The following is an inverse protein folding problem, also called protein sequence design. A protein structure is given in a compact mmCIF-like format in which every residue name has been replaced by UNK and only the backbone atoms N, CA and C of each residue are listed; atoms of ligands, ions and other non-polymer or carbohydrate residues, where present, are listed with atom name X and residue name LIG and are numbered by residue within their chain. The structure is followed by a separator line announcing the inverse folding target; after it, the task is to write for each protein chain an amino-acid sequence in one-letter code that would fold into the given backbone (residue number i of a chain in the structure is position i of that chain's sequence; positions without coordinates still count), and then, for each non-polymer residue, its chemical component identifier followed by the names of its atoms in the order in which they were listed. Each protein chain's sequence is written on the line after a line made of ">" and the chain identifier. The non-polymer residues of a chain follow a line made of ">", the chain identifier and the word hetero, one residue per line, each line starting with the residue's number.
data_IF_583714366135
#
_entry.id   IF_583714366135
#
_cell.length_a   1.000
_cell.length_b   1.000
_cell.length_c   1.000
_cell.angle_alpha   90.00
_cell.angle_beta   90.00
_cell.angle_gamma   90.00
#
_symmetry.space_group_name_H-M   'P 1'
#
loop_
_entity.id
_entity.type
_entity.pdbx_description
1 polymer ?
#
# COMPACT_ATOMS: atom_id res chain seq x y z
N UNK A 1 41.12 33.87 -7.72
CA UNK A 1 40.32 33.42 -8.64
C UNK A 1 38.75 32.66 -7.89
N UNK A 2 37.83 33.38 -8.28
CA UNK A 2 36.21 33.38 -7.92
C UNK A 2 36.12 32.15 -8.02
N UNK A 3 35.56 31.25 -7.52
CA UNK A 3 35.00 30.16 -7.45
C UNK A 3 33.22 30.37 -7.55
N UNK A 4 32.65 30.86 -8.65
CA UNK A 4 31.21 31.00 -8.20
C UNK A 4 30.18 29.89 -8.08
N UNK A 5 29.94 29.23 -7.25
CA UNK A 5 28.79 28.36 -6.78
C UNK A 5 28.00 28.05 -8.50
N UNK A 6 27.92 26.64 -8.80
CA UNK A 6 26.88 26.67 -9.91
C UNK A 6 25.48 26.35 -9.29
N UNK A 7 25.02 27.02 -9.42
CA UNK A 7 23.23 26.89 -8.91
C UNK A 7 22.95 26.21 -10.13
N UNK A 8 22.83 24.76 -10.31
CA UNK A 8 22.01 23.94 -10.58
C UNK A 8 21.24 23.45 -9.73
N UNK A 9 19.71 23.55 -9.25
CA UNK A 9 18.93 22.90 -9.18
C UNK A 9 18.07 21.91 -10.26
N UNK A 10 18.83 20.82 -10.05
CA UNK A 10 17.93 19.98 -10.59
C UNK A 10 16.32 19.47 -9.98
N UNK A 11 15.09 19.79 -11.34
CA UNK A 11 13.94 19.82 -10.62
C UNK A 11 13.28 18.55 -10.78
N UNK A 12 14.39 17.56 -11.07
CA UNK A 12 13.69 16.19 -11.33
C UNK A 12 13.46 15.44 -9.87
N UNK A 13 13.70 15.73 -8.59
CA UNK A 13 13.41 15.36 -7.13
C UNK A 13 12.31 15.17 -7.03
N UNK A 14 11.29 16.18 -7.02
CA UNK A 14 10.43 16.95 -6.67
C UNK A 14 9.09 15.97 -7.22
N UNK A 15 8.93 15.58 -8.50
CA UNK A 15 8.01 14.81 -8.87
C UNK A 15 7.35 13.74 -8.79
N UNK A 16 8.75 13.29 -8.35
CA UNK A 16 8.84 11.70 -7.69
C UNK A 16 8.18 11.33 -6.35
N UNK A 17 8.55 12.11 -5.63
CA UNK A 17 8.00 11.75 -4.25
C UNK A 17 6.91 11.27 -3.93
N UNK A 18 5.69 12.15 -4.49
CA UNK A 18 4.30 12.34 -4.39
C UNK A 18 3.75 11.26 -4.83
N UNK A 19 4.33 10.68 -6.32
CA UNK A 19 4.08 9.64 -6.72
C UNK A 19 4.61 7.99 -5.95
N UNK A 20 5.35 8.10 -5.15
CA UNK A 20 5.98 6.94 -4.79
C UNK A 20 5.34 6.92 -3.47
N UNK A 21 4.90 8.39 -2.76
CA UNK A 21 3.57 8.67 -1.55
C UNK A 21 2.85 7.38 -1.83
N UNK A 22 1.93 7.97 -2.93
CA UNK A 22 1.02 7.40 -3.30
C UNK A 22 0.93 5.88 -3.60
N UNK A 23 1.68 5.49 -4.31
CA UNK A 23 2.18 3.77 -4.29
C UNK A 23 2.50 3.33 -3.11
N UNK A 24 3.18 3.50 -2.23
CA UNK A 24 3.50 3.17 -0.79
C UNK A 24 2.16 3.13 -0.08
N UNK A 25 1.12 4.17 -0.14
CA UNK A 25 0.19 4.19 0.13
C UNK A 25 -0.50 3.19 -0.02
N UNK A 26 -0.92 2.89 -1.25
CA UNK A 26 -1.82 2.30 -1.88
C UNK A 26 -1.29 0.53 -1.92
N UNK A 27 -0.20 0.03 -1.53
CA UNK A 27 0.44 -0.82 -1.12
C UNK A 27 0.49 -1.67 -0.16
N UNK A 28 0.57 -0.29 1.36
CA UNK A 28 0.11 -0.70 2.53
C UNK A 28 -1.82 -0.87 3.03
N UNK A 29 -2.45 -0.18 2.24
CA UNK A 29 -3.86 -0.64 2.38
C UNK A 29 -4.42 -1.97 1.66
N UNK A 30 -3.17 -2.39 0.55
CA UNK A 30 -3.51 -4.17 0.39
C UNK A 30 -2.81 -5.03 1.66
N UNK A 31 -1.53 -4.97 1.83
CA UNK A 31 -1.25 -5.55 2.78
C UNK A 31 -2.34 -5.67 3.92
N UNK A 32 -3.02 -4.24 4.49
CA UNK A 32 -3.82 -4.39 5.18
C UNK A 32 -5.11 -5.13 5.03
N UNK A 33 -5.54 -5.15 4.37
CA UNK A 33 -6.81 -5.81 3.75
C UNK A 33 -6.55 -7.12 3.88
N UNK A 34 -5.55 -7.81 2.89
CA UNK A 34 -5.09 -8.91 3.25
C UNK A 34 -4.58 -9.74 4.29
N UNK A 35 -4.50 -8.93 5.67
CA UNK A 35 -4.38 -9.73 6.93
C UNK A 35 -5.47 -9.77 7.73
N UNK A 36 -6.28 -8.01 7.11
CA UNK A 36 -7.78 -8.24 7.82
C UNK A 36 -8.57 -9.42 7.72
N UNK A 37 -8.63 -9.78 6.26
CA UNK A 37 -9.26 -10.78 5.55
C UNK A 37 -8.85 -12.18 6.19
N UNK A 38 -7.10 -12.44 6.21
CA UNK A 38 -6.74 -13.67 6.74
C UNK A 38 -7.25 -13.66 8.23
N UNK A 39 -7.55 -12.71 9.02
CA UNK A 39 -8.01 -12.71 10.71
C UNK A 39 -9.17 -12.92 10.44
N UNK A 40 -10.12 -12.25 9.74
CA UNK A 40 -11.26 -12.58 9.89
C UNK A 40 -11.56 -14.17 9.67
N UNK A 41 -11.07 -14.91 8.20
CA UNK A 41 -11.13 -16.49 8.40
C UNK A 41 -10.34 -16.87 9.13
N UNK A 42 -9.79 -16.65 10.07
CA UNK A 42 -8.98 -17.81 11.10
C UNK A 42 -9.87 -17.70 12.49
N UNK A 43 -10.86 -16.93 12.57
CA UNK A 43 -11.60 -16.69 13.45
C UNK A 43 -12.84 -17.29 13.03
N UNK A 44 -12.66 -17.51 11.95
CA UNK A 44 -14.17 -18.64 11.30
C UNK A 44 -14.26 -19.81 11.02
N UNK A 45 -12.78 -20.58 11.26
CA UNK A 45 -12.70 -22.07 11.65
C UNK A 45 -12.47 -22.58 12.52
N UNK A 46 -13.65 -22.93 13.32
CA UNK A 46 -13.53 -23.62 14.17
C UNK A 46 -13.17 -25.27 14.62
N UNK A 47 -12.54 -25.76 14.97
CA UNK A 47 -11.36 -27.23 14.75
C UNK A 47 -12.22 -28.12 14.19
N UNK A 48 -13.33 -28.76 13.27
CA UNK A 48 -14.12 -30.07 12.94
C UNK A 48 -14.91 -30.48 11.94
N UNK A 49 -15.11 -29.55 11.19
CA UNK A 49 -16.11 -29.49 10.07
C UNK A 49 -15.69 -30.03 8.80
N UNK A 50 -14.92 -29.49 8.11
CA UNK A 50 -14.40 -29.42 6.65
C UNK A 50 -13.56 -30.26 6.11
N UNK A 51 -13.11 -31.50 5.36
CA UNK A 51 -11.81 -31.78 5.21
C UNK A 51 -11.08 -31.28 4.11
N UNK A 52 -9.98 -31.73 4.04
CA UNK A 52 -8.71 -30.83 3.25
C UNK A 52 -9.05 -30.53 1.93
N UNK A 53 -9.49 -30.96 1.30
CA UNK A 53 -9.82 -30.84 -0.15
C UNK A 53 -10.96 -29.27 -0.61
N UNK A 54 -12.23 -29.44 0.24
CA UNK A 54 -13.05 -28.62 0.11
C UNK A 54 -12.73 -27.16 0.81
N UNK A 55 -11.86 -27.07 1.86
CA UNK A 55 -10.87 -26.09 2.19
C UNK A 55 -10.37 -25.37 1.06
N UNK A 56 -9.30 -26.43 0.67
CA UNK A 56 -8.10 -25.74 -0.43
C UNK A 56 -9.46 -25.13 -1.92
N UNK A 57 -10.13 -26.17 -2.40
CA UNK A 57 -10.97 -25.00 -3.05
C UNK A 57 -11.33 -23.97 -3.25
N UNK A 58 -12.16 -23.99 -1.55
CA UNK A 58 -12.61 -22.68 -1.03
C UNK A 58 -11.74 -21.66 -1.08
N UNK A 59 -9.96 -21.71 -0.96
CA UNK A 59 -9.31 -20.87 -0.83
C UNK A 59 -9.13 -20.53 -2.31
N UNK A 60 -9.33 -21.66 -2.76
CA UNK A 60 -8.53 -21.09 -4.82
C UNK A 60 -9.74 -20.05 -5.09
N UNK A 61 -10.89 -20.51 -5.12
CA UNK A 61 -12.09 -19.61 -5.75
C UNK A 61 -12.06 -17.88 -4.68
N UNK A 62 -11.13 -18.22 -3.11
CA UNK A 62 -11.51 -16.69 -2.67
C UNK A 62 -10.36 -15.82 -3.30
N UNK A 63 -9.36 -16.59 -3.17
CA UNK A 63 -7.89 -15.98 -4.05
C UNK A 63 -8.28 -15.07 -4.85
N UNK A 64 -8.89 -15.74 -5.57
CA UNK A 64 -9.28 -15.70 -7.22
C UNK A 64 -10.03 -14.03 -7.18
N UNK A 65 -10.97 -13.98 -6.04
CA UNK A 65 -12.27 -12.57 -6.13
C UNK A 65 -11.05 -11.68 -5.20
N UNK A 66 -10.46 -11.85 -4.41
CA UNK A 66 -9.56 -11.39 -4.30
C UNK A 66 -8.68 -10.30 -5.01
N UNK A 67 -7.94 -11.34 -5.65
CA UNK A 67 -7.51 -10.95 -6.86
C UNK A 67 -8.19 -10.20 -8.09
N UNK A 68 -9.85 -10.57 -7.94
CA UNK A 68 -10.56 -10.06 -9.20
C UNK A 68 -11.08 -8.33 -8.36
N UNK A 69 -11.09 -8.22 -6.67
CA UNK A 69 -11.62 -6.76 -6.22
C UNK A 69 -11.01 -6.06 -5.94
N UNK A 70 -9.27 -6.52 -6.12
CA UNK A 70 -7.47 -5.27 -5.98
C UNK A 70 -7.82 -5.25 -7.24
N UNK A 71 -9.04 -5.37 -7.96
CA UNK A 71 -8.80 -4.89 -9.87
C UNK A 71 -9.64 -3.43 -9.84
N UNK A 72 -10.73 -3.21 -8.63
CA UNK A 72 -11.65 -2.28 -8.78
C UNK A 72 -12.27 -1.71 -7.62
N UNK A 73 -11.42 -0.52 -7.84
CA UNK A 73 -11.52 0.58 -7.29
C UNK A 73 -12.60 0.81 -6.29
N UNK A 74 -12.06 0.15 -4.51
CA UNK A 74 -12.79 1.35 -3.30
C UNK A 74 -12.32 0.92 -2.44
N UNK A 75 -10.96 0.96 -2.02
CA UNK A 75 -10.40 1.35 -0.65
C UNK A 75 -10.47 1.91 0.44
N UNK A 76 -10.54 1.05 1.29
CA UNK A 76 -11.06 1.89 3.06
C UNK A 76 -10.29 3.01 3.05
N UNK A 77 -9.76 3.67 2.54
CA UNK A 77 -9.46 5.39 2.25
C UNK A 77 -8.10 5.21 3.06
N UNK A 78 -7.02 3.86 3.64
CA UNK A 78 -5.89 4.06 4.23
C UNK A 78 -5.02 4.83 3.42
N UNK A 79 -4.86 4.24 1.84
CA UNK A 79 -4.36 4.90 1.63
C UNK A 79 -4.44 6.47 0.95
N UNK A 80 -5.35 6.87 1.34
CA UNK A 80 -5.44 8.64 1.33
C UNK A 80 -5.23 9.37 2.62
N UNK A 81 -5.46 8.05 3.71
CA UNK A 81 -4.84 8.92 4.86
C UNK A 81 -3.57 8.92 5.13
N UNK A 82 -3.02 7.73 5.00
CA UNK A 82 -1.78 7.38 4.74
C UNK A 82 -0.83 8.87 3.97
N UNK A 83 -1.30 9.24 3.07
CA UNK A 83 -1.07 10.18 1.62
C UNK A 83 -1.26 11.50 2.91
N UNK A 84 -2.17 11.70 2.71
CA UNK A 84 -2.55 12.66 3.97
C UNK A 84 -1.80 13.05 5.32
N UNK A 85 -1.19 12.09 5.87
CA UNK A 85 -0.28 12.05 6.81
C UNK A 85 0.80 12.26 6.42
N UNK A 86 1.42 11.56 5.07
CA UNK A 86 2.80 11.57 5.03
C UNK A 86 3.02 13.10 4.02
N UNK A 87 2.32 13.48 3.14
CA UNK A 87 2.70 14.47 2.27
C UNK A 87 3.33 15.66 2.69
N UNK A 88 3.29 16.20 3.82
CA UNK A 88 4.10 17.46 4.86
C UNK A 88 5.82 16.79 4.96
N UNK A 89 5.79 15.43 5.18
CA UNK A 89 7.11 15.13 5.27
C UNK A 89 7.84 14.52 3.84
N UNK A 90 7.27 14.15 2.95
CA UNK A 90 7.67 14.13 1.76
C UNK A 90 8.13 15.38 1.27
N UNK A 91 7.43 16.66 1.35
CA UNK A 91 8.06 18.01 0.96
C UNK A 91 9.32 18.38 1.70
N UNK A 92 9.52 18.03 2.82
CA UNK A 92 10.16 18.85 3.85
C UNK A 92 11.66 18.39 4.16
N UNK A 93 11.61 16.44 4.06
CA UNK A 93 13.12 16.16 3.79
C UNK A 93 14.47 17.14 3.06
N UNK A 94 13.65 17.57 2.05
CA UNK A 94 14.64 19.10 1.50
C UNK A 94 15.21 20.33 2.39
N UNK A 95 15.21 20.41 3.37
CA UNK A 95 14.95 21.57 4.24
C UNK A 95 15.60 21.17 5.49
N UNK A 96 17.15 20.56 5.37
CA UNK A 96 17.80 20.44 6.84
C UNK A 96 19.42 20.41 5.98
N UNK A 97 20.04 21.54 6.45
CA UNK A 97 21.18 21.87 5.83
C UNK A 97 21.71 22.44 4.53
#
# INVERSE_FOLDING_TARGET
>A
MELKPLSGSLPLARENSAADLRRAAEGFEEIFLTQMLKAARSASLGDDIMGSSAVEKTRDLFDAEIARSSSRRTGLGIADAVERQFSPFVTSGSKAD
#
